data_IF_212840529871
#
_entry.id   IF_212840529871
#
_cell.length_a   1.000
_cell.length_b   1.000
_cell.length_c   1.000
_cell.angle_alpha   90.00
_cell.angle_beta   90.00
_cell.angle_gamma   90.00
#
_symmetry.space_group_name_H-M   'P 1'
#
loop_
_entity.id
_entity.type
_entity.pdbx_description
1 polymer ?
#
# COMPACT_ATOMS: atom_id res chain seq x y z
N UNK A 1 18.15 -34.55 -43.50
CA UNK A 1 18.22 -34.02 -42.55
C UNK A 1 17.57 -32.70 -42.16
N UNK A 2 16.47 -32.83 -41.53
CA UNK A 2 15.84 -31.60 -41.02
C UNK A 2 16.16 -31.03 -40.25
N UNK A 3 16.34 -29.22 -40.17
CA UNK A 3 16.81 -28.59 -39.34
C UNK A 3 15.98 -28.51 -38.33
N UNK A 4 16.75 -28.35 -36.73
CA UNK A 4 15.86 -28.74 -35.61
C UNK A 4 15.55 -26.96 -35.23
N UNK A 5 13.83 -26.99 -35.12
CA UNK A 5 13.66 -26.35 -34.58
C UNK A 5 14.11 -25.83 -32.75
N UNK A 6 14.81 -24.63 -32.70
CA UNK A 6 14.82 -24.44 -31.48
C UNK A 6 13.70 -23.52 -30.51
N UNK A 7 13.26 -24.50 -29.64
CA UNK A 7 11.77 -23.51 -28.70
C UNK A 7 12.83 -22.67 -28.11
N UNK A 8 12.98 -21.59 -28.52
CA UNK A 8 13.23 -20.11 -27.72
C UNK A 8 11.86 -20.40 -26.71
N UNK A 9 12.39 -20.76 -25.65
CA UNK A 9 11.67 -20.74 -24.05
C UNK A 9 11.83 -19.03 -23.63
N UNK A 10 10.56 -18.21 -24.33
CA UNK A 10 9.67 -17.01 -23.98
C UNK A 10 9.60 -17.03 -22.64
N UNK A 11 10.82 -16.63 -21.96
CA UNK A 11 11.11 -16.40 -20.25
C UNK A 11 9.90 -15.41 -19.91
N UNK A 12 8.59 -15.90 -19.25
CA UNK A 12 7.38 -15.51 -18.74
C UNK A 12 8.00 -14.02 -17.78
N UNK A 13 7.62 -13.09 -19.08
CA UNK A 13 8.00 -11.56 -18.02
C UNK A 13 7.46 -11.65 -16.87
N UNK A 14 8.08 -11.19 -16.11
CA UNK A 14 7.33 -11.34 -14.42
C UNK A 14 6.77 -9.71 -14.51
N UNK A 15 5.71 -9.48 -14.65
CA UNK A 15 4.73 -8.36 -14.06
C UNK A 15 4.92 -7.50 -13.05
N UNK A 16 5.32 -6.43 -13.03
CA UNK A 16 5.96 -5.39 -11.68
C UNK A 16 6.08 -4.80 -11.75
N UNK A 17 6.00 -3.69 -11.05
CA UNK A 17 6.18 -2.23 -10.66
C UNK A 17 8.09 -2.10 -10.80
N UNK A 18 8.80 -1.78 -11.27
CA UNK A 18 10.24 -1.50 -11.07
C UNK A 18 10.27 -0.23 -10.83
N UNK A 19 11.64 0.27 -9.49
CA UNK A 19 11.36 1.55 -9.28
C UNK A 19 13.12 1.19 -9.09
N UNK A 20 13.96 2.29 -9.63
CA UNK A 20 15.06 2.27 -9.94
C UNK A 20 15.50 3.79 -9.54
N UNK A 21 17.07 4.06 -8.50
CA UNK A 21 17.08 5.04 -8.22
C UNK A 21 16.02 6.46 -7.97
N UNK A 22 15.07 6.15 -7.13
CA UNK A 22 13.66 6.95 -7.34
C UNK A 22 14.31 7.87 -5.97
N UNK A 23 14.22 9.43 -6.49
CA UNK A 23 14.58 10.59 -5.94
C UNK A 23 14.13 12.12 -5.98
N UNK A 24 13.03 12.25 -4.85
CA UNK A 24 12.53 13.01 -4.52
C UNK A 24 13.00 14.26 -3.38
N UNK A 25 12.72 15.64 -3.82
CA UNK A 25 13.07 16.70 -2.85
C UNK A 25 12.21 17.69 -3.07
N UNK A 26 11.93 18.22 -1.93
CA UNK A 26 10.97 19.41 -1.82
C UNK A 26 11.28 20.40 -0.59
N UNK A 27 11.91 21.44 -1.84
CA UNK A 27 12.93 22.66 -1.33
C UNK A 27 13.84 21.89 -1.13
N UNK A 28 14.54 22.28 0.27
CA UNK A 28 15.54 21.27 1.04
C UNK A 28 15.18 20.18 1.78
N UNK A 29 14.46 19.80 1.82
CA UNK A 29 14.09 18.40 2.16
C UNK A 29 13.94 17.22 1.26
N UNK A 30 15.14 16.28 1.31
CA UNK A 30 15.10 14.95 0.83
C UNK A 30 14.22 13.67 1.74
N UNK A 31 12.96 13.86 0.71
CA UNK A 31 12.08 12.64 1.10
C UNK A 31 12.11 11.26 0.60
N UNK A 32 12.56 11.40 -0.17
CA UNK A 32 13.17 9.90 -1.18
C UNK A 32 14.73 10.23 -1.61
N UNK A 33 15.51 9.01 -1.27
CA UNK A 33 16.66 9.10 -1.38
C UNK A 33 17.26 7.80 -2.31
N UNK A 34 17.38 7.28 -3.80
CA UNK A 34 17.56 6.32 -4.75
C UNK A 34 16.86 5.26 -4.11
N UNK A 35 16.23 5.56 -3.41
CA UNK A 35 14.88 4.42 -3.63
C UNK A 35 14.93 3.11 -4.85
N UNK A 36 15.10 1.90 -4.90
CA UNK A 36 14.95 0.89 -5.67
C UNK A 36 14.30 -0.25 -5.05
N UNK A 37 13.18 -0.66 -5.34
CA UNK A 37 12.63 -1.46 -5.22
C UNK A 37 11.51 -2.18 -6.21
N UNK A 38 11.14 -3.55 -6.02
CA UNK A 38 10.28 -4.30 -6.93
C UNK A 38 9.37 -4.88 -6.48
N UNK A 39 8.30 -4.44 -6.97
CA UNK A 39 6.22 -4.49 -6.59
C UNK A 39 6.20 -5.84 -7.28
N UNK A 40 6.50 -7.06 -7.15
CA UNK A 40 6.00 -8.07 -8.53
C UNK A 40 4.34 -8.36 -8.16
N UNK A 41 4.12 -8.78 -9.58
CA UNK A 41 2.35 -8.91 -8.99
C UNK A 41 1.50 -10.28 -8.21
N UNK A 42 1.12 -10.12 -7.74
CA UNK A 42 0.01 -10.87 -6.44
C UNK A 42 0.60 -11.29 -5.08
N UNK A 43 1.20 -10.06 -4.60
CA UNK A 43 1.63 -10.01 -3.02
C UNK A 43 0.84 -8.87 -2.41
N UNK A 44 1.04 -8.92 -0.95
CA UNK A 44 0.35 -8.10 -0.52
C UNK A 44 1.29 -7.79 0.36
N UNK A 45 2.05 -6.08 0.44
CA UNK A 45 3.43 -5.72 0.49
C UNK A 45 2.82 -4.92 1.72
N UNK A 46 3.14 -4.73 2.92
CA UNK A 46 3.34 -3.88 3.62
C UNK A 46 4.59 -2.74 3.87
N UNK A 47 4.34 -1.47 3.65
CA UNK A 47 5.16 -0.32 3.47
C UNK A 47 5.61 0.29 4.86
N UNK A 48 6.70 0.10 5.71
CA UNK A 48 6.46 0.47 7.01
C UNK A 48 7.04 1.96 7.47
N UNK A 49 7.33 2.69 8.21
CA UNK A 49 8.06 3.95 8.65
C UNK A 49 7.40 4.75 9.35
N UNK A 50 8.13 5.22 9.86
CA UNK A 50 7.94 6.72 10.92
C UNK A 50 6.92 7.71 10.40
N UNK A 51 6.01 8.87 10.38
CA UNK A 51 5.57 9.80 9.95
C UNK A 51 6.78 10.46 9.30
N UNK A 52 6.41 10.82 8.17
CA UNK A 52 7.80 11.79 7.34
C UNK A 52 9.03 11.00 6.87
N UNK A 53 8.38 9.25 6.83
CA UNK A 53 9.64 8.41 6.32
C UNK A 53 10.04 8.66 4.70
N UNK A 54 8.71 8.77 3.98
CA UNK A 54 8.59 9.22 2.89
C UNK A 54 7.51 8.11 1.99
N UNK A 55 6.76 7.29 3.04
CA UNK A 55 6.18 6.68 2.08
C UNK A 55 4.82 6.98 1.38
N UNK A 56 4.25 8.24 1.96
CA UNK A 56 3.20 8.70 0.90
C UNK A 56 3.82 9.18 -0.57
N UNK A 57 5.14 9.80 -0.43
CA UNK A 57 6.07 10.16 -1.55
C UNK A 57 6.33 9.42 -2.65
N UNK A 58 6.64 8.15 -2.06
CA UNK A 58 7.06 6.83 -2.71
C UNK A 58 5.46 6.67 -3.70
N UNK A 59 4.52 5.90 -2.88
CA UNK A 59 3.27 5.92 -3.80
C UNK A 59 2.58 7.36 -4.59
N UNK A 60 3.14 8.38 -4.53
CA UNK A 60 2.40 9.33 -5.26
C UNK A 60 3.47 9.61 -6.48
N UNK A 61 4.70 8.92 -6.41
CA UNK A 61 5.68 8.74 -7.67
C UNK A 61 5.58 7.58 -8.47
N UNK A 62 4.41 6.50 -7.86
CA UNK A 62 4.38 5.06 -8.62
C UNK A 62 2.87 6.00 -9.28
N UNK A 63 2.23 6.59 -8.71
CA UNK A 63 1.01 7.18 -8.90
C UNK A 63 1.14 8.37 -10.10
N UNK A 64 2.25 8.92 -10.73
CA UNK A 64 2.65 10.03 -11.76
C UNK A 64 2.21 11.17 -11.09
N UNK A 65 1.86 11.23 -9.96
CA UNK A 65 1.30 12.54 -8.95
C UNK A 65 2.43 13.25 -8.88
N UNK A 66 3.86 12.95 -8.74
CA UNK A 66 4.54 14.18 -8.60
C UNK A 66 5.83 14.14 -9.24
N UNK A 67 7.00 15.39 -10.08
CA UNK A 67 7.69 14.67 -9.95
C UNK A 67 8.92 14.51 -9.31
N UNK A 68 9.64 13.60 -9.90
CA UNK A 68 10.90 12.74 -9.27
C UNK A 68 12.01 12.52 -9.81
N UNK A 69 13.64 12.19 -9.84
CA UNK A 69 14.22 11.67 -10.28
C UNK A 69 14.90 9.90 -10.49
N UNK A 70 15.28 9.27 -11.22
CA UNK A 70 14.75 7.55 -11.40
C UNK A 70 14.39 7.72 -12.43
N UNK A 71 14.01 6.28 -12.38
CA UNK A 71 12.72 5.61 -13.31
C UNK A 71 11.99 4.59 -12.21
N UNK A 72 10.68 4.78 -12.84
CA UNK A 72 9.48 4.06 -12.74
C UNK A 72 8.94 2.96 -13.91
N UNK A 73 8.88 1.78 -14.05
CA UNK A 73 8.37 0.99 -15.17
C UNK A 73 7.29 0.29 -14.39
N UNK A 74 6.49 0.13 -14.74
CA UNK A 74 4.79 -0.81 -14.69
C UNK A 74 5.17 -1.89 -16.02
N UNK A 75 5.07 -3.44 -15.49
CA UNK A 75 5.38 -4.38 -16.28
C UNK A 75 6.69 -3.85 -17.56
N UNK A 76 7.63 -3.49 -17.12
CA UNK A 76 8.98 -3.02 -18.24
C UNK A 76 8.38 -1.96 -19.09
N UNK A 77 7.49 -1.03 -19.17
CA UNK A 77 7.03 -0.02 -19.78
C UNK A 77 7.09 1.10 -18.73
N UNK A 78 7.22 2.63 -19.34
CA UNK A 78 6.98 3.73 -18.38
C UNK A 78 5.39 3.67 -18.59
N UNK A 79 5.21 4.42 -17.14
CA UNK A 79 3.73 4.51 -16.85
C UNK A 79 3.18 6.04 -17.70
N UNK A 80 1.90 5.50 -18.11
CA UNK A 80 1.60 6.77 -18.90
C UNK A 80 -0.20 6.28 -19.00
N UNK A 81 -0.55 7.65 -19.52
CA UNK A 81 -2.34 6.93 -19.67
C UNK A 81 -2.84 6.15 -20.10
N UNK A 82 -1.85 5.19 -20.86
CA UNK A 82 -2.37 3.69 -21.43
C UNK A 82 -2.34 2.59 -20.80
N UNK A 83 -1.53 2.66 -20.25
CA UNK A 83 -1.41 1.71 -18.27
C UNK A 83 -1.55 2.00 -17.17
N UNK A 84 -1.55 3.31 -16.87
CA UNK A 84 -2.21 3.80 -15.51
C UNK A 84 -3.32 2.98 -15.13
N UNK A 85 -4.31 2.76 -15.85
CA UNK A 85 -5.93 1.97 -15.34
C UNK A 85 -5.38 0.68 -14.36
N UNK A 86 -4.31 0.17 -14.83
CA UNK A 86 -3.70 -0.67 -13.95
C UNK A 86 -2.91 -0.63 -12.58
N UNK A 87 -3.58 0.55 -11.98
CA UNK A 87 -2.82 1.37 -10.73
C UNK A 87 -4.12 1.68 -10.07
N UNK A 88 -4.67 1.86 -8.69
CA UNK A 88 -6.09 1.96 -8.28
C UNK A 88 -5.21 2.69 -6.87
N UNK A 89 -5.53 3.86 -6.11
CA UNK A 89 -5.55 4.14 -4.89
C UNK A 89 -6.49 4.31 -3.96
N UNK A 90 -5.88 3.99 -2.58
CA UNK A 90 -7.04 4.98 -1.84
C UNK A 90 -5.77 5.86 -0.68
N UNK A 91 -6.59 7.32 -0.57
CA UNK A 91 -5.78 8.05 0.41
C UNK A 91 -6.69 9.08 1.46
N UNK A 92 -6.01 9.15 2.72
CA UNK A 92 -6.86 10.28 3.45
C UNK A 92 -6.93 11.89 2.80
N UNK A 93 -6.62 11.88 1.64
CA UNK A 93 -6.38 13.06 0.82
C UNK A 93 -7.87 13.44 0.56
N UNK A 94 -8.79 12.55 0.12
CA UNK A 94 -9.95 12.40 -0.71
C UNK A 94 -9.81 12.81 -2.37
N UNK A 95 -9.75 11.77 -2.85
CA UNK A 95 -9.95 11.52 -4.23
C UNK A 95 -10.86 11.60 -5.31
N UNK A 96 -12.26 11.56 -4.51
CA UNK A 96 -13.36 11.79 -4.97
C UNK A 96 -14.41 12.78 -5.12
N UNK A 97 -15.14 12.79 -6.11
CA UNK A 97 -15.89 13.81 -6.26
C UNK A 97 -16.96 13.92 -4.90
N UNK A 98 -17.04 15.11 -4.59
CA UNK A 98 -17.40 15.74 -3.20
C UNK A 98 -18.99 15.31 -3.29
N UNK A 99 -19.70 15.99 -4.49
CA UNK A 99 -20.72 16.08 -4.52
C UNK A 99 -21.84 14.86 -4.97
N UNK A 100 -21.21 13.96 -5.69
CA UNK A 100 -21.74 12.67 -5.79
C UNK A 100 -22.02 11.63 -5.38
N UNK A 101 -22.84 10.86 -4.81
CA UNK A 101 -22.94 9.51 -4.14
C UNK A 101 -22.31 8.44 -4.79
N UNK A 102 -22.21 7.53 -3.84
CA UNK A 102 -20.99 6.40 -3.83
C UNK A 102 -22.02 5.88 -5.02
N UNK A 103 -23.11 5.54 -5.57
CA UNK A 103 -24.16 4.79 -6.58
C UNK A 103 -23.10 5.46 -7.78
N UNK A 104 -23.64 7.01 -7.96
CA UNK A 104 -22.70 7.93 -9.05
C UNK A 104 -21.46 7.97 -9.15
N UNK A 105 -20.32 7.81 -8.29
CA UNK A 105 -18.91 6.88 -8.62
C UNK A 105 -18.79 5.79 -9.04
N UNK A 106 -19.53 4.90 -8.74
CA UNK A 106 -19.85 3.54 -8.98
C UNK A 106 -19.90 3.55 -10.30
N UNK A 107 -21.35 4.41 -10.99
CA UNK A 107 -21.53 4.21 -12.48
C UNK A 107 -20.40 5.20 -13.62
N UNK A 108 -19.95 6.09 -12.54
CA UNK A 108 -18.81 6.88 -13.21
C UNK A 108 -17.54 5.46 -13.53
N UNK A 109 -17.40 4.84 -12.52
CA UNK A 109 -15.96 4.15 -12.99
C UNK A 109 -16.56 3.20 -13.65
N UNK A 110 -17.21 2.02 -13.70
CA UNK A 110 -17.69 1.00 -14.73
C UNK A 110 -17.99 1.66 -16.23
N UNK A 111 -18.46 2.93 -16.30
CA UNK A 111 -18.67 3.84 -17.67
C UNK A 111 -17.03 3.72 -18.35
N UNK A 112 -15.72 4.15 -17.07
CA UNK A 112 -14.26 4.76 -17.73
C UNK A 112 -13.03 3.17 -17.24
N UNK A 113 -13.75 2.20 -16.32
CA UNK A 113 -12.82 1.68 -16.14
C UNK A 113 -13.64 -0.08 -16.70
N UNK A 114 -13.18 -0.55 -17.81
CA UNK A 114 -13.70 -1.69 -18.38
C UNK A 114 -13.58 -2.79 -17.13
N UNK A 115 -13.02 -2.89 -16.18
CA UNK A 115 -12.46 -3.77 -14.94
C UNK A 115 -13.39 -3.97 -13.95
N UNK A 116 -14.28 -2.92 -13.88
CA UNK A 116 -14.80 -2.41 -12.62
C UNK A 116 -15.49 -3.76 -12.34
N UNK A 117 -15.30 -3.98 -10.56
CA UNK A 117 -15.72 -4.86 -9.97
C UNK A 117 -16.76 -4.92 -9.47
N UNK A 118 -18.18 -4.54 -9.85
CA UNK A 118 -19.45 -3.91 -9.58
C UNK A 118 -20.05 -5.34 -8.24
N UNK A 119 -19.95 -6.19 -8.21
CA UNK A 119 -20.41 -7.17 -7.55
C UNK A 119 -19.55 -6.90 -6.07
N UNK A 120 -18.16 -6.77 -6.34
CA UNK A 120 -17.66 -6.82 -4.82
C UNK A 120 -17.53 -5.42 -4.36
N UNK A 121 -18.07 -4.26 -5.42
CA UNK A 121 -18.64 -2.80 -4.58
C UNK A 121 -19.45 -2.77 -3.95
N UNK A 122 -21.09 -3.81 -4.47
CA UNK A 122 -21.74 -3.82 -3.99
C UNK A 122 -21.61 -4.63 -2.96
N UNK A 123 -21.04 -5.65 -2.39
CA UNK A 123 -21.19 -6.39 -1.49
C UNK A 123 -20.11 -5.64 0.15
N UNK A 124 -18.80 -4.88 -0.34
CA UNK A 124 -18.21 -3.74 0.45
C UNK A 124 -19.40 -2.75 0.65
N UNK A 125 -20.31 -2.27 -0.03
CA UNK A 125 -20.82 -1.19 0.69
C UNK A 125 -21.87 -2.22 1.72
N UNK A 126 -21.98 -2.62 1.12
CA UNK A 126 -23.01 -3.42 2.73
C UNK A 126 -22.31 -3.80 3.76
N UNK A 127 -21.47 -4.16 3.43
CA UNK A 127 -20.31 -4.85 4.63
C UNK A 127 -20.34 -3.85 5.39
N UNK A 128 -20.00 -2.75 5.02
CA UNK A 128 -19.62 -1.37 5.89
C UNK A 128 -20.47 -0.35 5.89
N UNK A 129 -21.79 -1.08 5.73
CA UNK A 129 -23.35 -0.20 6.33
C UNK A 129 -23.48 0.95 6.00
N UNK A 130 -22.51 1.35 4.50
CA UNK A 130 -22.48 2.57 3.37
C UNK A 130 -23.79 2.64 2.72
N UNK A 131 -24.47 4.19 3.16
CA UNK A 131 -25.65 4.48 2.29
C UNK A 131 -24.92 5.30 0.56
N UNK A 132 -25.61 3.89 -0.27
CA UNK A 132 -25.26 4.55 -1.77
C UNK A 132 -25.73 5.70 -2.49
N UNK A 133 -27.05 6.34 -1.58
CA UNK A 133 -27.45 7.44 -1.73
C UNK A 133 -26.83 8.66 -1.10
N UNK A 134 -26.02 8.64 -0.07
CA UNK A 134 -26.01 9.97 0.38
C UNK A 134 -24.43 10.17 -0.37
N UNK A 135 -24.70 11.79 -0.59
CA UNK A 135 -23.61 12.45 -0.93
C UNK A 135 -22.62 12.05 0.05
N UNK A 136 -21.26 11.92 -0.52
CA UNK A 136 -19.91 11.37 -0.04
C UNK A 136 -19.26 12.33 1.01
N UNK A 137 -19.55 13.95 0.45
CA UNK A 137 -19.53 15.13 1.36
C UNK A 137 -20.10 14.73 2.91
N UNK A 138 -21.30 14.34 2.60
CA UNK A 138 -22.28 14.21 3.81
C UNK A 138 -21.63 12.81 4.66
N UNK A 139 -21.09 11.82 4.33
CA UNK A 139 -20.46 10.80 5.20
C UNK A 139 -19.24 11.70 5.98
N UNK A 140 -19.17 10.36 7.23
CA UNK A 140 -18.06 10.90 8.25
C UNK A 140 -16.75 10.53 7.82
N UNK A 141 -15.83 11.30 8.39
CA UNK A 141 -14.58 11.02 7.82
C UNK A 141 -13.89 9.54 7.70
N UNK A 142 -14.17 9.04 8.78
CA UNK A 142 -14.09 7.31 8.56
C UNK A 142 -14.87 6.73 7.48
N UNK A 143 -16.15 6.98 7.26
CA UNK A 143 -17.05 6.67 6.11
C UNK A 143 -16.47 6.77 4.85
N UNK A 144 -16.11 8.14 4.34
CA UNK A 144 -15.25 8.57 3.46
C UNK A 144 -13.85 8.25 3.47
N UNK A 145 -13.40 7.27 4.27
CA UNK A 145 -11.89 6.66 3.74
C UNK A 145 -12.33 5.68 3.53
N UNK A 146 -13.78 4.61 4.12
CA UNK A 146 -14.05 3.90 3.78
C UNK A 146 -14.24 3.47 2.53
N UNK A 147 -15.07 4.40 1.79
CA UNK A 147 -15.25 4.43 0.25
C UNK A 147 -14.06 4.92 -0.26
N UNK A 148 -13.34 5.47 -0.10
CA UNK A 148 -12.06 5.41 -1.09
C UNK A 148 -11.28 4.11 -1.77
N UNK A 149 -11.34 3.22 0.08
CA UNK A 149 -10.46 2.05 -0.05
C UNK A 149 -11.62 0.85 -0.71
N UNK A 150 -12.68 0.90 -0.80
CA UNK A 150 -13.93 0.72 -1.52
C UNK A 150 -14.10 0.81 -3.17
N UNK A 151 -13.46 2.12 -3.45
CA UNK A 151 -13.20 2.35 -4.47
C UNK A 151 -12.12 1.76 -5.43
N UNK A 152 -10.99 2.08 -4.37
CA UNK A 152 -9.62 1.27 -5.28
C UNK A 152 -9.54 -0.21 -5.03
N UNK A 153 -10.09 -1.09 -4.48
CA UNK A 153 -10.24 -2.28 -4.45
C UNK A 153 -11.44 -2.54 -5.33
N UNK A 154 -12.49 -1.84 -6.34
CA UNK A 154 -13.57 -2.04 -7.28
C UNK A 154 -13.18 -1.34 -8.25
N UNK A 155 -12.10 -0.84 -9.07
CA UNK A 155 -11.64 -0.15 -9.59
C UNK A 155 -11.13 -1.48 -10.70
N UNK A 156 -10.62 -2.77 -10.54
CA UNK A 156 -10.58 -3.52 -11.17
C UNK A 156 -8.89 -4.05 -11.67
N UNK A 157 -8.20 -2.80 -10.90
CA UNK A 157 -6.36 -2.74 -11.29
C UNK A 157 -5.61 -4.09 -10.77
N UNK A 158 -4.69 -4.05 -11.40
CA UNK A 158 -3.87 -5.18 -10.62
C UNK A 158 -2.88 -5.05 -9.86
N UNK A 159 -2.77 -3.51 -9.47
CA UNK A 159 -1.71 -2.93 -8.15
C UNK A 159 -2.83 -1.61 -7.60
N UNK A 160 -2.74 -2.02 -6.15
CA UNK A 160 -3.72 -1.33 -5.43
C UNK A 160 -2.70 -0.74 -4.47
N UNK A 161 -2.84 0.43 -4.32
CA UNK A 161 -2.12 1.26 -3.35
C UNK A 161 -2.62 2.00 -2.55
N UNK A 162 -2.35 2.07 -1.00
CA UNK A 162 -3.45 2.54 -0.18
C UNK A 162 -2.14 3.32 0.81
N UNK A 163 -2.54 4.29 1.35
CA UNK A 163 -1.70 5.34 2.07
C UNK A 163 -2.63 5.77 3.08
N UNK A 164 -1.95 5.01 4.50
CA UNK A 164 -2.55 5.38 5.48
C UNK A 164 -4.19 4.88 5.64
N UNK A 165 -4.69 3.92 4.99
CA UNK A 165 -6.12 3.60 4.46
C UNK A 165 -7.08 3.40 5.70
N UNK A 166 -6.54 3.74 6.54
CA UNK A 166 -7.68 3.60 8.00
C UNK A 166 -7.22 4.71 9.34
N UNK A 167 -6.31 5.95 8.70
CA UNK A 167 -6.14 7.09 9.71
C UNK A 167 -7.73 7.16 9.95
N UNK A 168 -8.12 7.20 11.47
CA UNK A 168 -9.68 7.75 11.94
C UNK A 168 -10.47 6.55 12.21
N UNK A 169 -9.96 5.43 11.77
CA UNK A 169 -11.28 4.71 11.76
C UNK A 169 -10.78 3.71 13.58
N UNK A 170 -12.15 3.17 13.40
CA UNK A 170 -12.28 2.17 14.95
C UNK A 170 -11.45 1.24 14.59
N UNK A 171 -11.01 0.89 15.86
CA UNK A 171 -9.85 -0.41 15.72
C UNK A 171 -10.84 -1.61 15.06
N UNK A 172 -12.09 -2.67 15.80
CA UNK A 172 -13.08 -3.66 15.54
C UNK A 172 -13.27 -3.37 14.04
N UNK A 173 -13.76 -2.29 13.21
CA UNK A 173 -13.81 -2.02 11.77
C UNK A 173 -12.55 -2.89 11.20
N UNK A 174 -11.70 -2.31 11.69
CA UNK A 174 -9.81 -2.93 11.04
C UNK A 174 -9.42 -4.34 10.69
N UNK A 175 -9.45 -5.00 11.56
CA UNK A 175 -9.07 -6.02 11.92
C UNK A 175 -10.31 -6.84 10.93
N UNK A 176 -11.85 -6.81 11.07
CA UNK A 176 -12.63 -7.47 10.19
C UNK A 176 -12.79 -7.09 8.63
N UNK A 177 -12.14 -6.08 8.32
CA UNK A 177 -11.48 -5.23 6.77
C UNK A 177 -10.31 -6.03 5.92
N UNK A 178 -9.21 -6.05 6.98
CA UNK A 178 -7.99 -7.07 7.12
C UNK A 178 -8.69 -8.55 6.82
N UNK A 179 -9.57 -9.40 7.77
CA UNK A 179 -10.15 -10.48 7.06
C UNK A 179 -11.36 -10.78 5.73
N UNK A 180 -11.75 -9.49 5.17
CA UNK A 180 -12.47 -9.02 4.03
C UNK A 180 -11.31 -9.07 2.82
N UNK A 181 -10.43 -8.39 2.92
CA UNK A 181 -9.75 -7.94 1.87
C UNK A 181 -8.85 -9.48 1.90
N UNK A 182 -8.21 -10.32 2.64
CA UNK A 182 -7.80 -11.55 1.92
C UNK A 182 -8.70 -12.07 1.66
N UNK A 183 -9.71 -12.46 2.07
CA UNK A 183 -10.83 -13.34 1.35
C UNK A 183 -11.51 -12.73 -0.18
N UNK A 184 -11.23 -11.09 -0.74
CA UNK A 184 -11.62 -10.96 -1.85
C UNK A 184 -10.27 -10.67 -2.83
N UNK A 185 -9.80 -10.63 -2.72
CA UNK A 185 -8.41 -10.50 -3.41
C UNK A 185 -8.01 -11.65 -4.09
N UNK A 186 -7.84 -11.26 -5.51
CA UNK A 186 -7.82 -12.53 -6.49
C UNK A 186 -6.06 -12.63 -6.60
N UNK A 187 -5.47 -13.92 -6.63
CA UNK A 187 -4.28 -14.31 -6.48
C UNK A 187 -2.97 -13.35 -7.76
N UNK A 188 -3.93 -12.51 -8.75
CA UNK A 188 -2.90 -11.30 -9.64
C UNK A 188 -3.20 -10.17 -8.95
N UNK A 189 -3.87 -9.91 -8.12
CA UNK A 189 -3.58 -8.65 -7.26
C UNK A 189 -2.75 -7.80 -6.51
N UNK A 190 -2.06 -7.11 -6.30
CA UNK A 190 -1.31 -6.44 -5.57
C UNK A 190 -1.50 -5.68 -5.17
N UNK A 191 -1.22 -5.85 -3.36
CA UNK A 191 -1.55 -4.48 -2.54
C UNK A 191 -0.02 -4.03 -1.35
N UNK A 192 0.11 -2.96 -2.37
CA UNK A 192 0.97 -1.88 -1.16
C UNK A 192 0.09 -0.93 -0.18
N UNK A 193 0.19 -1.44 0.98
CA UNK A 193 -0.64 -0.94 2.10
C UNK A 193 0.67 -0.18 2.72
N UNK A 194 0.23 1.39 3.10
CA UNK A 194 1.37 2.39 3.85
C UNK A 194 0.68 2.12 4.80
N UNK A 195 1.33 1.84 6.27
CA UNK A 195 0.77 1.84 7.63
C UNK A 195 2.03 2.15 8.63
N UNK A 196 1.52 3.09 9.70
CA UNK A 196 2.19 2.83 11.15
C UNK A 196 1.87 1.41 12.16
N UNK A 197 0.79 0.94 11.88
CA UNK A 197 -0.01 0.35 12.77
C UNK A 197 0.03 -1.30 12.48
N UNK A 198 1.53 -1.66 13.03
CA UNK A 198 2.38 -3.35 12.33
C UNK A 198 1.18 -4.02 13.20
N UNK A 199 0.95 -4.18 14.04
CA UNK A 199 0.15 -5.38 14.85
C UNK A 199 -0.62 -5.77 14.13
N UNK A 200 -1.48 -4.79 13.81
CA UNK A 200 -3.08 -5.04 13.08
C UNK A 200 -2.49 -5.54 11.42
N UNK A 201 -1.42 -5.38 10.98
CA UNK A 201 -1.45 -6.09 9.82
C UNK A 201 -0.47 -7.31 9.60
N UNK A 202 0.11 -7.23 10.92
CA UNK A 202 1.42 -8.26 10.83
C UNK A 202 0.78 -9.55 9.76
N UNK A 203 -0.64 -9.93 10.61
CA UNK A 203 -1.19 -11.53 9.87
C UNK A 203 -1.73 -11.37 8.44
N UNK A 204 -1.29 -10.24 7.78
CA UNK A 204 -2.23 -9.58 6.60
C UNK A 204 -1.15 -9.65 5.23
N UNK A 205 -0.20 -8.95 5.90
CA UNK A 205 1.12 -8.75 4.84
C UNK A 205 1.96 -10.07 4.17
N UNK A 206 2.09 -10.19 3.59
CA UNK A 206 3.50 -11.54 3.12
C UNK A 206 4.41 -10.89 2.48
N UNK A 207 4.94 -9.72 2.51
CA UNK A 207 6.31 -8.91 2.75
C UNK A 207 6.43 -7.62 3.33
N UNK A 208 7.28 -7.10 3.85
CA UNK A 208 7.58 -5.81 4.75
C UNK A 208 9.19 -5.07 4.24
N UNK A 209 8.15 -4.07 3.86
CA UNK A 209 9.20 -3.09 3.56
C UNK A 209 9.57 -2.08 4.06
N UNK A 210 10.74 -1.57 4.65
CA UNK A 210 10.85 -0.58 5.47
C UNK A 210 11.49 0.63 4.72
N UNK A 211 10.83 1.91 5.59
CA UNK A 211 11.48 2.96 5.16
C UNK A 211 11.57 4.07 5.82
N UNK A 212 13.26 4.85 6.22
CA UNK A 212 13.36 5.40 7.29
C UNK A 212 14.02 6.51 6.41
N UNK A 213 13.74 7.70 6.48
CA UNK A 213 14.28 9.66 6.18
C UNK A 213 14.48 9.26 4.57
N UNK A 214 13.73 8.72 3.52
CA UNK A 214 13.49 8.52 2.81
C UNK A 214 14.82 7.63 2.13
N UNK A 215 14.82 6.52 2.50
CA UNK A 215 16.02 5.00 2.13
C UNK A 215 14.93 3.81 2.87
N UNK A 216 15.25 2.43 1.60
CA UNK A 216 14.68 1.61 1.97
C UNK A 216 15.96 1.48 3.27
N UNK A 217 15.52 0.33 4.44
CA UNK A 217 16.16 0.50 5.17
C UNK A 217 15.93 -1.33 5.60
N UNK A 218 15.26 -2.09 5.07
CA UNK A 218 14.31 -3.66 5.08
C UNK A 218 13.43 -3.60 4.62
N UNK A 219 13.94 -5.05 3.85
CA UNK A 219 12.89 -5.73 2.97
C UNK A 219 13.05 -7.27 3.15
N UNK A 220 11.81 -7.53 3.57
CA UNK A 220 11.89 -9.07 3.84
C UNK A 220 10.53 -9.97 3.45
N UNK A 221 10.49 -11.19 2.75
CA UNK A 221 8.96 -11.94 3.21
C UNK A 221 8.95 -12.52 4.92
N UNK A 222 7.59 -12.26 5.03
CA UNK A 222 7.09 -12.59 6.51
C UNK A 222 7.22 -14.47 6.58
N UNK A 223 7.18 -15.10 5.15
CA UNK A 223 7.44 -16.27 5.24
C UNK A 223 9.01 -16.84 5.67
N UNK A 224 9.92 -16.04 5.16
CA UNK A 224 11.34 -16.41 5.40
C UNK A 224 11.27 -15.91 6.39
N UNK A 225 11.00 -14.64 7.74
CA UNK A 225 11.56 -14.31 8.94
C UNK A 225 10.18 -15.45 9.75
N UNK A 226 9.51 -16.27 9.26
CA UNK A 226 9.27 -17.18 10.11
C UNK A 226 9.86 -18.44 10.38
N UNK A 227 10.14 -18.90 9.07
CA UNK A 227 10.96 -19.72 8.97
C UNK A 227 12.33 -19.72 10.05
N UNK A 228 12.86 -18.36 10.10
CA UNK A 228 13.92 -18.25 11.43
C UNK A 228 13.35 -17.96 12.62
N UNK A 229 11.81 -17.82 12.83
CA UNK A 229 11.67 -18.09 14.67
C UNK A 229 11.59 -16.73 14.41
N UNK A 230 11.44 -15.27 14.05
CA UNK A 230 11.22 -14.23 13.87
C UNK A 230 9.99 -13.88 13.85
N UNK A 231 9.04 -12.85 14.38
CA UNK A 231 7.94 -12.14 14.04
C UNK A 231 8.10 -11.25 13.01
N UNK A 232 7.16 -10.31 12.23
CA UNK A 232 7.02 -9.43 11.34
C UNK A 232 6.88 -8.02 12.46
N UNK A 233 6.94 -7.84 13.98
CA UNK A 233 7.78 -6.94 14.67
C UNK A 233 8.66 -6.95 15.18
N UNK A 234 9.15 -8.08 15.35
CA UNK A 234 10.70 -8.41 15.92
C UNK A 234 11.26 -7.81 14.69
N UNK A 235 11.47 -8.36 13.60
CA UNK A 235 12.48 -7.99 12.43
C UNK A 235 12.19 -6.24 12.17
N UNK A 236 10.96 -5.63 12.32
CA UNK A 236 10.46 -4.36 12.46
C UNK A 236 11.75 -3.76 13.55
N UNK A 237 11.45 -4.23 14.66
CA UNK A 237 12.12 -3.26 16.02
C UNK A 237 13.63 -3.44 15.95
N UNK A 238 14.15 -4.65 15.09
CA UNK A 238 15.28 -4.85 14.98
C UNK A 238 15.94 -4.07 13.81
N UNK A 239 15.24 -4.05 13.03
CA UNK A 239 15.97 -2.98 11.74
C UNK A 239 15.94 -1.56 12.10
N UNK A 240 14.95 -1.37 13.19
CA UNK A 240 15.17 0.71 13.17
C UNK A 240 15.89 0.22 14.60
N UNK A 241 16.44 -0.59 14.58
CA UNK A 241 17.32 -0.59 16.75
C UNK A 241 16.72 -0.40 17.50
N UNK A 242 15.17 -0.40 17.63
CA UNK A 242 14.71 -0.48 19.15
C UNK A 242 15.28 -0.93 20.10
N UNK A 243 15.39 -0.33 20.78
CA UNK A 243 15.69 -0.85 22.10
C UNK A 243 14.80 -0.51 23.15
N UNK A 244 14.39 -1.35 23.99
CA UNK A 244 13.09 -1.79 24.81
C UNK A 244 13.98 -0.59 26.34
N UNK A 245 14.79 -1.16 26.52
CA UNK A 245 15.45 -0.34 27.15
C UNK A 245 15.79 1.25 27.29
N UNK A 246 15.55 1.61 26.21
CA UNK A 246 15.72 3.67 25.55
C UNK A 246 14.36 4.30 26.90
N UNK A 247 13.52 3.01 27.33
CA UNK A 247 12.62 4.40 28.16
C UNK A 247 13.15 4.31 29.66
N UNK A 248 13.68 2.60 29.74
CA UNK A 248 13.91 3.17 31.53
C UNK A 248 15.47 3.56 31.20
N UNK A 249 16.43 3.95 30.59
CA UNK A 249 17.49 4.83 30.54
C UNK A 249 17.04 6.07 30.62
N UNK A 250 15.85 6.82 29.61
CA UNK A 250 15.61 7.75 29.76
C UNK A 250 15.11 8.18 31.15
N UNK A 251 14.48 7.10 32.12
CA UNK A 251 13.54 7.43 32.97
C UNK A 251 14.86 7.91 33.96
N UNK A 252 15.34 7.15 34.32
CA UNK A 252 16.67 7.06 34.95
C UNK A 252 17.37 8.16 34.48
N UNK A 253 18.04 8.44 33.80
CA UNK A 253 18.43 9.90 33.37
C UNK A 253 17.45 10.79 33.60
N UNK A 254 16.36 11.14 34.21
CA UNK A 254 15.55 12.43 34.31
C UNK A 254 14.78 12.42 35.62
N UNK A 255 14.86 11.14 36.54
CA UNK A 255 14.41 11.21 37.76
C UNK A 255 15.80 10.64 38.53
N UNK A 256 16.79 10.05 37.75
CA UNK A 256 17.90 9.66 38.93
C UNK A 256 17.72 8.45 39.87
N UNK A 257 16.60 8.03 39.74
CA UNK A 257 16.02 6.53 40.39
C UNK A 257 15.97 5.28 39.62
N UNK A 258 16.92 4.24 40.05
CA UNK A 258 16.38 2.81 39.46
C UNK A 258 15.40 2.14 39.73
N UNK A 259 14.92 1.31 38.71
CA UNK A 259 13.57 0.95 39.31
C UNK A 259 13.76 -0.20 39.90
N UNK A 260 13.16 -0.57 40.89
CA UNK A 260 13.36 -1.28 42.04
C UNK A 260 12.51 -2.71 41.24
#
# INVERSE_FOLDING_TARGET
MRPGTSSISIGRRIEMIEIRDLTKKYGKTLALDKVSLDIPRGEIIGLFGENGAGKTTLIKSILELIPYEGTITLDGAPITRKNIGKLSFATAEKSFFPNLNAKEHAEFYEMHFGTFRKKRFNGLMDFFELDRKKQISKMSLGQQNQFEVIMALCQGADYILMDEPFAGNDIFNREDFYKVLSGILEPEETVLLSTHLIEEVSNFVERAVLIRKGRLIGDAKVEDLEEQGMTLVDYIKKTYNYHEDRVAKALFDITGEEDN
#
